data_IF_486477446007
#
_entry.id   IF_486477446007
#
_cell.length_a   1.000
_cell.length_b   1.000
_cell.length_c   1.000
_cell.angle_alpha   90.00
_cell.angle_beta   90.00
_cell.angle_gamma   90.00
#
_symmetry.space_group_name_H-M   'P 1'
#
loop_
_entity.id
_entity.type
_entity.pdbx_description
1 polymer ?
#
# COMPACT_ATOMS: atom_id res chain seq x y z
N UNK A 1 -20.07 22.48 -44.20
CA UNK A 1 -20.88 21.23 -44.17
C UNK A 1 -20.55 20.63 -42.65
N UNK A 2 -21.39 21.48 -42.11
CA UNK A 2 -21.12 20.72 -40.62
C UNK A 2 -21.63 18.96 -40.17
N UNK A 3 -20.81 18.38 -39.77
CA UNK A 3 -20.68 16.87 -39.46
C UNK A 3 -21.56 16.52 -38.55
N UNK A 4 -22.78 15.98 -39.62
CA UNK A 4 -23.72 14.81 -39.39
C UNK A 4 -23.72 13.89 -37.88
N UNK A 5 -22.40 13.11 -38.04
CA UNK A 5 -22.25 12.07 -37.37
C UNK A 5 -22.34 12.54 -36.23
N UNK A 6 -22.48 13.16 -35.26
CA UNK A 6 -22.59 13.37 -33.81
C UNK A 6 -24.18 13.72 -33.61
N UNK A 7 -24.65 13.92 -34.87
CA UNK A 7 -26.39 14.23 -34.35
C UNK A 7 -27.11 12.81 -34.48
N UNK A 8 -26.23 11.70 -36.12
CA UNK A 8 -27.37 10.70 -35.80
C UNK A 8 -26.92 9.92 -34.11
N UNK A 9 -25.29 9.94 -33.64
CA UNK A 9 -25.24 9.28 -32.46
C UNK A 9 -25.94 9.67 -31.38
N UNK A 10 -25.86 11.38 -31.29
CA UNK A 10 -27.16 11.81 -29.87
C UNK A 10 -28.30 11.00 -30.03
N UNK A 11 -29.13 11.08 -31.38
CA UNK A 11 -30.03 10.26 -31.56
C UNK A 11 -30.49 9.06 -31.40
N UNK A 12 -29.21 8.00 -31.17
CA UNK A 12 -29.13 6.87 -31.17
C UNK A 12 -29.31 6.56 -29.75
N UNK A 13 -28.35 7.42 -29.32
CA UNK A 13 -28.36 6.95 -27.70
C UNK A 13 -29.41 7.28 -27.05
N UNK A 14 -30.42 8.88 -27.42
CA UNK A 14 -31.38 8.86 -26.58
C UNK A 14 -32.96 8.12 -27.21
N UNK A 15 -32.45 7.16 -28.61
CA UNK A 15 -33.61 6.23 -28.69
C UNK A 15 -33.15 5.03 -28.20
N UNK A 16 -32.17 4.52 -27.54
CA UNK A 16 -31.80 3.59 -26.51
C UNK A 16 -32.49 3.95 -24.91
N UNK A 17 -31.48 5.09 -24.49
CA UNK A 17 -32.50 5.72 -23.33
C UNK A 17 -34.06 5.36 -23.29
N UNK A 18 -34.72 5.79 -24.08
CA UNK A 18 -36.12 6.41 -24.09
C UNK A 18 -36.76 4.34 -24.81
N UNK A 19 -36.13 3.53 -24.90
CA UNK A 19 -36.53 1.89 -24.97
C UNK A 19 -36.52 1.37 -23.77
N UNK A 20 -35.51 1.71 -23.20
CA UNK A 20 -34.76 1.13 -21.61
C UNK A 20 -36.40 2.04 -20.62
N UNK A 21 -36.38 3.30 -20.92
CA UNK A 21 -37.52 3.67 -19.96
C UNK A 21 -39.11 3.08 -19.58
N UNK A 22 -39.06 2.06 -20.69
CA UNK A 22 -41.01 1.46 -21.41
C UNK A 22 -40.46 0.06 -20.32
N UNK A 23 -39.17 -0.50 -19.73
CA UNK A 23 -39.30 -2.23 -20.04
C UNK A 23 -39.26 -1.90 -18.03
N UNK A 24 -39.19 -1.13 -17.74
CA UNK A 24 -39.53 -0.77 -15.96
C UNK A 24 -38.28 -1.44 -15.00
N UNK A 25 -37.08 -2.01 -15.76
CA UNK A 25 -36.13 -3.03 -15.19
C UNK A 25 -34.91 -2.14 -15.83
N UNK A 26 -34.24 -1.47 -14.49
CA UNK A 26 -32.68 -0.83 -14.02
C UNK A 26 -31.65 -1.66 -14.63
N UNK A 27 -31.86 -2.70 -14.75
CA UNK A 27 -30.53 -4.07 -15.46
C UNK A 27 -29.94 -3.13 -16.70
N UNK A 28 -30.68 -2.86 -17.87
CA UNK A 28 -29.84 -2.07 -18.67
C UNK A 28 -29.26 -0.97 -18.78
N UNK A 29 -30.01 -0.33 -18.02
CA UNK A 29 -28.99 1.17 -17.64
C UNK A 29 -27.80 1.06 -16.91
N UNK A 30 -27.30 -0.09 -16.08
CA UNK A 30 -26.61 -0.83 -15.10
C UNK A 30 -25.34 -1.06 -16.34
N UNK A 31 -25.70 -1.60 -17.21
CA UNK A 31 -24.91 -2.39 -18.18
C UNK A 31 -24.61 -1.58 -19.31
N UNK A 32 -25.23 -0.25 -19.82
CA UNK A 32 -24.63 0.88 -20.56
C UNK A 32 -23.84 1.50 -19.70
N UNK A 33 -23.91 2.09 -18.19
CA UNK A 33 -23.02 2.96 -17.63
C UNK A 33 -21.82 2.26 -17.32
N UNK A 34 -21.79 0.63 -17.07
CA UNK A 34 -20.61 -0.06 -17.50
C UNK A 34 -19.68 0.16 -18.21
N UNK A 35 -20.60 -0.16 -19.35
CA UNK A 35 -19.82 0.01 -20.82
C UNK A 35 -19.17 1.28 -21.58
N UNK A 36 -19.76 2.32 -20.64
CA UNK A 36 -18.77 3.57 -20.68
C UNK A 36 -17.67 3.57 -19.95
N UNK A 37 -18.01 3.18 -19.23
CA UNK A 37 -17.08 3.39 -17.66
C UNK A 37 -15.48 2.43 -18.15
N UNK A 38 -15.42 0.86 -18.83
CA UNK A 38 -14.51 0.78 -18.88
C UNK A 38 -14.04 1.27 -20.37
N UNK A 39 -14.97 2.02 -21.37
CA UNK A 39 -14.19 2.51 -22.78
C UNK A 39 -13.43 3.59 -22.27
N UNK A 40 -13.66 4.57 -21.08
CA UNK A 40 -13.12 5.77 -20.66
C UNK A 40 -11.99 4.95 -20.30
N UNK A 41 -11.67 3.81 -19.44
CA UNK A 41 -10.72 3.24 -18.71
C UNK A 41 -9.79 3.00 -19.75
N UNK A 42 -9.92 2.24 -21.21
CA UNK A 42 -9.31 2.23 -21.74
C UNK A 42 -8.21 2.93 -23.25
N UNK A 43 -9.15 4.22 -22.69
CA UNK A 43 -8.16 5.21 -23.46
C UNK A 43 -7.30 5.95 -22.50
N UNK A 44 -7.07 5.73 -21.14
CA UNK A 44 -5.88 5.94 -20.41
C UNK A 44 -4.79 4.76 -20.34
N UNK A 45 -5.54 3.81 -21.31
CA UNK A 45 -4.33 2.87 -20.92
C UNK A 45 -3.36 2.61 -21.78
N UNK A 46 -3.32 3.41 -22.53
CA UNK A 46 -2.62 3.22 -23.54
C UNK A 46 -1.37 3.73 -24.14
N UNK A 47 -0.94 4.52 -22.88
CA UNK A 47 0.40 5.46 -22.72
C UNK A 47 1.72 4.47 -22.22
N UNK A 48 2.03 3.43 -22.18
CA UNK A 48 2.75 2.60 -21.99
C UNK A 48 2.82 1.62 -22.16
N UNK A 49 3.21 1.76 -23.64
CA UNK A 49 4.50 0.40 -24.35
C UNK A 49 5.50 0.70 -25.25
N UNK A 50 7.01 0.84 -24.67
CA UNK A 50 8.32 0.70 -25.22
C UNK A 50 9.00 1.22 -24.55
N UNK A 51 10.42 0.78 -24.14
CA UNK A 51 10.98 -0.03 -24.68
C UNK A 51 12.02 -0.95 -23.05
N UNK A 52 12.19 -1.93 -23.05
CA UNK A 52 12.76 -2.54 -22.74
C UNK A 52 14.11 -3.32 -23.42
N UNK A 53 15.64 -2.31 -23.68
CA UNK A 53 16.65 -3.69 -23.54
C UNK A 53 17.74 -3.15 -24.91
N UNK A 54 19.25 -3.02 -23.49
CA UNK A 54 20.22 -3.30 -23.90
C UNK A 54 21.39 -2.19 -24.61
N UNK A 55 22.36 -1.99 -23.94
CA UNK A 55 23.82 -2.27 -24.46
C UNK A 55 24.64 -0.97 -25.02
N UNK A 56 25.50 -0.36 -24.51
CA UNK A 56 26.70 -0.16 -25.14
C UNK A 56 27.31 1.25 -25.63
N UNK A 57 28.24 1.82 -24.63
CA UNK A 57 29.29 2.27 -24.88
C UNK A 57 29.05 3.59 -25.80
N UNK A 58 30.07 4.69 -25.88
CA UNK A 58 30.70 5.36 -26.38
C UNK A 58 29.85 7.15 -26.98
N UNK A 59 30.56 8.07 -25.95
CA UNK A 59 30.86 9.41 -26.91
C UNK A 59 29.91 10.44 -26.90
N UNK A 60 29.98 11.02 -25.81
CA UNK A 60 30.29 12.67 -26.08
C UNK A 60 30.30 13.06 -27.78
N UNK A 61 28.98 13.49 -27.64
CA UNK A 61 28.61 14.58 -29.26
C UNK A 61 28.51 15.65 -28.75
N UNK A 62 29.11 17.08 -28.93
CA UNK A 62 28.08 18.36 -28.19
C UNK A 62 27.89 19.09 -29.62
N UNK A 63 26.65 19.33 -29.11
CA UNK A 63 25.95 19.90 -30.68
C UNK A 63 24.68 21.17 -30.74
N UNK A 64 25.07 22.17 -30.65
CA UNK A 64 24.16 23.41 -30.61
C UNK A 64 23.61 23.90 -31.84
N UNK A 65 22.35 23.92 -31.54
CA UNK A 65 21.48 24.81 -32.66
C UNK A 65 20.39 25.67 -31.89
N UNK A 66 20.80 26.58 -32.04
CA UNK A 66 19.83 28.15 -31.71
C UNK A 66 19.06 27.92 -33.26
N UNK A 67 17.21 28.03 -32.64
CA UNK A 67 16.71 28.69 -33.89
C UNK A 67 15.52 29.47 -32.54
N UNK A 68 15.74 30.66 -32.77
CA UNK A 68 14.90 31.74 -32.47
C UNK A 68 13.76 31.37 -33.23
N UNK A 69 12.13 31.08 -32.43
CA UNK A 69 11.06 32.37 -32.74
C UNK A 69 10.14 32.42 -31.57
N UNK A 70 9.76 33.20 -32.07
CA UNK A 70 8.72 34.00 -30.69
C UNK A 70 7.16 33.50 -31.12
N UNK A 71 6.30 32.85 -29.89
CA UNK A 71 5.25 33.34 -29.59
C UNK A 71 4.32 32.62 -28.51
N UNK A 72 3.81 33.39 -27.78
CA UNK A 72 2.51 33.30 -27.28
C UNK A 72 2.77 32.99 -25.66
N UNK A 73 3.20 33.39 -24.45
CA UNK A 73 2.64 33.59 -22.97
C UNK A 73 1.19 32.48 -22.48
N UNK A 74 1.54 31.40 -22.04
CA UNK A 74 0.45 31.20 -21.33
C UNK A 74 1.67 30.47 -19.98
N UNK A 75 1.90 31.31 -18.96
CA UNK A 75 2.30 31.39 -17.91
C UNK A 75 0.49 30.05 -16.94
N UNK A 76 0.61 29.15 -16.93
CA UNK A 76 0.74 28.21 -16.16
C UNK A 76 1.88 27.86 -15.63
N UNK A 77 1.92 28.59 -14.21
CA UNK A 77 2.69 27.96 -13.12
C UNK A 77 2.10 26.54 -13.07
N UNK A 78 2.94 25.51 -13.78
CA UNK A 78 2.46 23.91 -13.24
C UNK A 78 3.71 24.19 -11.71
N UNK A 79 2.53 24.15 -11.07
CA UNK A 79 2.65 23.54 -9.74
C UNK A 79 2.80 22.24 -9.85
N UNK A 80 3.78 21.92 -10.35
CA UNK A 80 4.89 21.01 -9.73
C UNK A 80 4.22 20.42 -8.18
N UNK A 81 3.37 20.23 -7.95
CA UNK A 81 3.33 19.33 -6.58
C UNK A 81 4.12 18.24 -6.78
N UNK A 82 5.65 18.63 -6.49
CA UNK A 82 6.76 17.78 -6.36
C UNK A 82 6.09 17.02 -5.43
N UNK A 83 5.71 15.52 -6.11
CA UNK A 83 5.25 14.19 -4.90
C UNK A 83 6.04 14.54 -3.38
N UNK A 84 5.64 14.65 -2.59
CA UNK A 84 6.16 14.86 -1.02
C UNK A 84 7.07 13.44 -1.37
N UNK A 85 8.63 13.95 -1.45
CA UNK A 85 9.73 12.94 -1.57
C UNK A 85 9.08 11.76 -0.72
N UNK A 86 9.17 10.22 -1.01
CA UNK A 86 8.83 9.46 -0.64
C UNK A 86 9.60 9.18 1.33
N UNK A 87 10.62 10.06 1.57
CA UNK A 87 11.39 10.29 2.65
C UNK A 87 11.05 10.82 3.61
N UNK A 88 9.51 11.84 3.42
CA UNK A 88 9.11 12.68 4.51
C UNK A 88 6.92 11.74 4.53
N UNK A 89 7.10 10.51 4.04
CA UNK A 89 5.74 10.35 3.69
C UNK A 89 6.04 9.83 5.75
N UNK A 90 4.89 10.58 6.58
CA UNK A 90 4.38 9.89 7.70
C UNK A 90 3.01 8.72 6.71
N UNK A 91 2.48 7.75 7.53
CA UNK A 91 1.51 7.02 6.96
C UNK A 91 0.87 7.09 8.33
N UNK A 92 -0.27 7.45 7.85
CA UNK A 92 -1.73 7.83 8.39
C UNK A 92 -2.01 6.80 9.86
N UNK A 93 -1.95 5.71 9.70
CA UNK A 93 -1.93 4.45 10.49
C UNK A 93 -1.12 4.43 11.74
N UNK A 94 0.21 4.90 11.38
CA UNK A 94 1.04 5.25 12.62
C UNK A 94 1.51 6.34 13.24
N UNK A 95 0.81 7.30 12.78
CA UNK A 95 -0.21 8.89 13.54
C UNK A 95 -1.14 7.91 14.65
N UNK A 96 -1.88 7.44 13.85
CA UNK A 96 -3.14 6.65 14.74
C UNK A 96 -2.59 6.00 15.89
N UNK A 97 -1.35 5.14 15.58
CA UNK A 97 -0.63 4.47 16.63
C UNK A 97 -0.12 5.35 18.04
N UNK A 98 0.45 6.28 17.46
CA UNK A 98 1.32 7.25 18.42
C UNK A 98 0.18 7.85 19.65
N UNK A 99 -0.89 8.30 18.88
CA UNK A 99 -1.92 8.82 19.33
C UNK A 99 -2.64 8.32 20.24
N UNK A 100 -2.80 6.39 20.10
CA UNK A 100 -3.34 5.94 20.71
C UNK A 100 -2.31 5.62 22.35
N UNK A 101 -0.96 5.45 22.05
CA UNK A 101 -0.07 5.61 23.04
C UNK A 101 -0.25 6.86 24.04
N UNK A 102 -0.71 7.26 23.53
CA UNK A 102 -0.98 8.75 24.15
C UNK A 102 -0.02 10.32 24.40
N UNK A 103 0.71 10.13 22.90
CA UNK A 103 1.52 10.89 22.20
C UNK A 103 0.71 11.96 21.75
N UNK A 104 1.00 13.19 21.51
CA UNK A 104 1.07 14.13 20.46
C UNK A 104 2.16 14.00 19.47
N UNK A 105 1.88 13.69 18.06
CA UNK A 105 2.47 13.52 16.98
C UNK A 105 3.69 14.79 16.52
N UNK A 106 2.65 15.35 16.99
CA UNK A 106 3.73 17.02 16.59
C UNK A 106 4.73 17.45 17.73
N UNK A 107 4.71 16.95 18.75
CA UNK A 107 5.50 17.51 19.88
C UNK A 107 6.48 16.22 20.42
N UNK A 108 6.36 15.20 19.59
CA UNK A 108 7.50 13.72 19.92
C UNK A 108 8.55 13.78 19.26
N UNK A 109 9.62 13.57 19.75
CA UNK A 109 11.10 13.89 19.46
C UNK A 109 10.88 12.43 18.56
N UNK A 110 10.90 11.62 18.86
CA UNK A 110 10.78 10.47 18.16
C UNK A 110 9.22 9.68 17.77
N UNK A 111 9.24 9.82 16.71
CA UNK A 111 8.28 9.49 15.73
C UNK A 111 8.05 8.29 15.22
N UNK A 112 7.05 7.51 15.25
CA UNK A 112 6.60 6.48 14.53
C UNK A 112 6.26 6.86 13.08
N UNK A 113 6.35 6.69 11.87
CA UNK A 113 6.12 6.84 11.17
C UNK A 113 5.79 5.49 9.98
N UNK A 114 6.08 4.39 10.55
CA UNK A 114 5.68 3.38 9.76
C UNK A 114 5.51 2.03 11.03
N UNK A 115 4.26 1.30 10.76
CA UNK A 115 4.43 0.11 11.73
C UNK A 115 3.96 -0.74 11.46
N UNK A 116 3.71 -2.20 11.86
CA UNK A 116 2.73 -3.42 11.35
C UNK A 116 3.61 -4.61 11.47
N UNK A 117 3.18 -5.56 10.69
CA UNK A 117 3.47 -7.06 11.14
C UNK A 117 4.46 -7.57 9.72
N UNK A 118 5.15 -7.93 10.11
CA UNK A 118 5.81 -9.19 8.72
C UNK A 118 4.97 -10.77 8.50
N UNK A 119 4.50 -10.82 8.23
CA UNK A 119 4.14 -12.52 7.95
C UNK A 119 4.92 -13.39 7.39
N UNK A 120 4.75 -14.49 7.59
CA UNK A 120 5.38 -15.96 6.51
C UNK A 120 4.54 -17.01 6.83
N UNK A 121 4.37 -17.70 5.50
CA UNK A 121 3.30 -18.67 5.47
C UNK A 121 4.52 -19.66 4.19
N UNK A 122 4.61 -20.97 4.78
CA UNK A 122 5.10 -22.06 3.81
C UNK A 122 6.51 -21.03 3.67
N UNK A 123 6.47 -21.91 2.58
CA UNK A 123 7.99 -20.78 1.66
C UNK A 123 7.66 -19.84 1.17
N UNK A 124 6.45 -19.01 1.17
CA UNK A 124 6.19 -17.37 0.95
C UNK A 124 6.80 -16.56 1.15
N UNK A 125 7.79 -15.59 0.36
CA UNK A 125 8.54 -14.46 1.12
C UNK A 125 7.52 -14.11 2.26
N UNK A 126 8.28 -13.19 3.15
CA UNK A 126 7.66 -12.25 4.01
C UNK A 126 6.95 -11.12 3.16
N UNK A 127 5.50 -10.99 4.11
CA UNK A 127 4.23 -10.16 3.50
C UNK A 127 4.13 -9.12 4.35
N UNK A 128 3.57 -7.93 3.80
CA UNK A 128 3.53 -6.88 5.06
C UNK A 128 2.44 -6.15 5.30
N UNK A 129 2.06 -6.70 6.37
CA UNK A 129 0.05 -5.59 7.01
C UNK A 129 0.63 -4.64 7.97
N UNK A 130 -0.38 -3.58 7.45
CA UNK A 130 -0.45 -2.81 7.88
C UNK A 130 -1.35 -2.13 8.80
N UNK A 131 -2.81 -1.82 8.05
CA UNK A 131 -4.06 -2.13 8.03
C UNK A 131 -5.11 -2.90 7.88
N UNK A 132 -4.74 -3.73 6.87
CA UNK A 132 -5.22 -5.02 6.56
C UNK A 132 -5.42 -6.31 8.28
N UNK A 133 -6.41 -6.72 7.86
CA UNK A 133 -6.48 -8.02 8.79
C UNK A 133 -5.37 -9.17 8.20
N UNK A 134 -4.84 -9.62 9.12
CA UNK A 134 -3.98 -11.13 9.02
C UNK A 134 -4.68 -12.28 8.78
N UNK A 135 -4.37 -13.12 7.80
CA UNK A 135 -4.88 -14.24 7.20
C UNK A 135 -4.65 -15.02 8.19
N UNK A 136 -5.67 -16.19 8.60
CA UNK A 136 -5.47 -17.26 9.98
C UNK A 136 -4.81 -18.38 9.66
N UNK A 137 -4.22 -18.38 8.42
CA UNK A 137 -3.29 -19.36 7.83
C UNK A 137 -1.56 -19.30 7.93
N UNK A 138 -1.23 -18.37 8.73
CA UNK A 138 -0.23 -17.61 8.49
C UNK A 138 0.90 -18.30 9.64
N UNK A 139 2.02 -18.70 9.35
CA UNK A 139 3.13 -19.37 10.02
C UNK A 139 3.75 -18.37 10.90
N UNK A 140 4.06 -17.43 10.90
CA UNK A 140 4.90 -16.55 11.78
C UNK A 140 4.21 -15.39 11.47
N UNK A 141 4.58 -14.15 12.83
CA UNK A 141 4.49 -13.07 12.40
C UNK A 141 5.60 -12.26 13.17
N UNK A 142 6.19 -11.16 12.77
CA UNK A 142 7.39 -10.52 13.92
C UNK A 142 7.16 -9.16 13.13
N UNK A 143 6.70 -8.29 14.24
CA UNK A 143 6.47 -6.62 13.80
C UNK A 143 7.50 -5.90 13.46
N UNK A 144 7.59 -4.87 12.83
CA UNK A 144 8.06 -4.03 12.60
C UNK A 144 7.94 -2.43 13.40
N UNK A 145 8.95 -1.45 13.51
CA UNK A 145 8.19 -0.20 13.63
C UNK A 145 9.45 0.69 12.63
N UNK A 146 9.20 1.72 12.04
CA UNK A 146 9.80 2.71 11.68
C UNK A 146 10.02 4.05 12.65
N UNK A 147 11.15 4.37 13.04
CA UNK A 147 11.00 5.33 14.03
C UNK A 147 12.16 6.22 13.06
N UNK A 148 11.42 7.71 13.16
CA UNK A 148 12.12 9.00 12.87
C UNK A 148 12.65 9.65 13.85
N UNK A 149 13.93 9.93 14.07
CA UNK A 149 14.91 10.08 15.80
C UNK A 149 15.59 11.80 15.18
N UNK A 150 15.65 12.82 16.14
CA UNK A 150 15.74 14.10 15.85
C UNK A 150 17.43 13.55 15.59
N UNK A 151 18.06 12.74 16.19
CA UNK A 151 19.94 12.99 16.37
C UNK A 151 20.06 11.20 16.27
N UNK A 152 21.41 11.05 16.11
CA UNK A 152 21.85 9.40 16.58
C UNK A 152 22.05 8.98 18.04
N UNK A 153 21.57 7.75 18.52
CA UNK A 153 20.92 7.49 19.65
C UNK A 153 21.00 6.04 19.75
N UNK A 154 21.18 5.39 21.30
CA UNK A 154 21.28 3.80 21.52
C UNK A 154 19.95 4.10 22.39
N UNK A 155 18.99 3.48 22.18
CA UNK A 155 17.50 2.97 22.51
C UNK A 155 17.28 1.42 22.64
N UNK A 156 16.90 1.00 23.77
CA UNK A 156 16.45 -0.23 23.98
C UNK A 156 14.98 -0.08 23.10
N UNK A 157 14.85 -0.82 22.26
CA UNK A 157 13.14 -0.79 21.88
C UNK A 157 12.71 -2.35 21.75
N UNK A 158 10.92 -2.17 22.80
CA UNK A 158 10.53 -3.46 23.08
C UNK A 158 9.76 -3.64 22.30
N UNK A 159 9.11 -4.48 21.65
CA UNK A 159 7.93 -4.90 20.90
C UNK A 159 7.51 -6.05 21.75
N UNK A 160 5.80 -5.29 21.94
CA UNK A 160 4.87 -6.58 22.60
C UNK A 160 3.94 -6.70 21.82
N UNK A 161 3.22 -7.41 21.86
CA UNK A 161 1.80 -7.80 21.34
C UNK A 161 1.20 -8.50 22.27
N UNK A 162 0.18 -8.43 22.52
CA UNK A 162 -1.23 -8.75 22.98
C UNK A 162 -2.12 -9.36 22.40
N UNK A 163 -2.27 -10.54 22.98
CA UNK A 163 -3.95 -10.84 22.57
C UNK A 163 -5.18 -10.22 22.32
N UNK A 164 -6.36 -10.91 21.73
CA UNK A 164 -7.91 -9.83 22.38
C UNK A 164 -8.07 -9.45 23.43
N UNK A 165 -7.43 -10.00 24.95
CA UNK A 165 -8.00 -10.08 26.02
C UNK A 165 -7.07 -9.51 26.59
N UNK A 166 -6.12 -8.51 25.62
CA UNK A 166 -5.22 -8.20 26.76
C UNK A 166 -3.63 -8.78 27.25
N UNK A 167 -3.61 -10.09 26.85
CA UNK A 167 -2.42 -10.79 27.80
C UNK A 167 -1.58 -11.05 26.82
N UNK A 168 -0.25 -10.60 27.33
CA UNK A 168 1.18 -10.67 26.66
C UNK A 168 1.45 -11.48 25.53
N UNK A 169 1.52 -12.07 24.88
CA UNK A 169 1.79 -13.45 23.90
C UNK A 169 2.73 -13.44 23.16
N UNK A 170 3.88 -12.16 22.73
CA UNK A 170 4.94 -11.64 22.73
C UNK A 170 5.59 -11.17 22.84
N UNK A 171 6.97 -10.91 23.67
CA UNK A 171 7.78 -9.95 24.19
C UNK A 171 9.12 -10.17 23.87
N UNK A 172 10.25 -8.86 23.26
CA UNK A 172 11.13 -9.09 22.51
C UNK A 172 11.85 -7.63 23.14
N UNK A 173 12.87 -7.67 23.36
CA UNK A 173 13.38 -6.29 23.23
C UNK A 173 15.15 -5.61 23.27
N UNK A 174 15.33 -5.54 22.35
CA UNK A 174 16.83 -5.57 21.58
C UNK A 174 17.43 -4.01 21.69
N UNK A 175 18.45 -3.90 22.05
CA UNK A 175 19.13 -2.32 21.62
C UNK A 175 19.91 -2.05 20.34
N UNK A 176 19.08 -1.12 19.86
CA UNK A 176 19.55 -0.28 18.45
C UNK A 176 20.56 0.62 18.95
N UNK A 177 20.49 0.95 17.45
CA UNK A 177 22.00 1.94 17.01
C UNK A 177 20.82 2.90 16.30
N UNK A 178 20.19 3.72 16.72
CA UNK A 178 19.45 4.51 15.56
C UNK A 178 20.28 5.69 15.13
N UNK A 179 19.94 5.84 13.78
CA UNK A 179 20.85 6.71 13.21
C UNK A 179 19.69 8.16 13.09
N UNK A 180 20.41 9.35 12.85
CA UNK A 180 19.53 10.83 12.78
C UNK A 180 18.36 10.56 11.34
N UNK A 181 17.26 10.50 11.55
CA UNK A 181 16.19 10.81 10.04
C UNK A 181 15.75 9.08 10.76
N UNK A 182 14.59 8.06 9.14
CA UNK A 182 13.93 7.17 9.80
C UNK A 182 14.86 5.66 10.13
N UNK A 183 14.50 5.08 10.67
CA UNK A 183 15.27 3.77 11.39
C UNK A 183 14.07 2.55 11.21
N UNK A 184 14.42 1.91 10.39
CA UNK A 184 13.38 0.55 10.32
C UNK A 184 14.03 -0.65 11.16
N UNK A 185 13.14 -0.97 12.43
CA UNK A 185 13.41 -1.97 12.66
C UNK A 185 12.71 -2.85 13.33
N UNK A 186 13.08 -4.29 13.60
CA UNK A 186 12.14 -5.24 13.40
C UNK A 186 13.22 -6.03 14.80
N UNK A 187 12.78 -6.54 15.64
CA UNK A 187 13.19 -8.04 16.83
C UNK A 187 14.35 -8.77 15.81
N UNK A 188 15.07 -9.60 16.18
CA UNK A 188 15.79 -10.71 15.72
C UNK A 188 14.69 -11.61 15.76
N UNK A 189 13.72 -11.67 16.21
CA UNK A 189 13.02 -13.35 16.66
C UNK A 189 11.34 -13.17 15.89
N UNK A 190 10.85 -14.04 15.97
CA UNK A 190 9.70 -14.06 14.86
C UNK A 190 8.61 -15.06 16.06
N UNK A 191 7.29 -14.59 16.72
CA UNK A 191 6.37 -15.39 16.88
C UNK A 191 6.11 -16.71 15.85
N UNK A 192 5.71 -17.48 16.50
CA UNK A 192 5.28 -18.66 15.72
C UNK A 192 3.77 -18.45 15.92
N UNK A 193 2.91 -18.73 15.10
CA UNK A 193 1.59 -19.16 15.32
C UNK A 193 1.45 -20.39 15.38
N UNK A 194 0.31 -20.94 16.68
CA UNK A 194 -0.02 -22.27 16.33
C UNK A 194 -1.92 -22.41 16.14
N UNK A 195 -2.23 -23.81 15.95
CA UNK A 195 -3.67 -23.78 15.54
C UNK A 195 -4.50 -23.56 16.76
N UNK A 196 -4.02 -23.98 18.18
CA UNK A 196 -4.37 -23.71 19.48
C UNK A 196 -4.77 -21.89 19.60
N UNK A 197 -4.15 -21.29 19.35
CA UNK A 197 -4.74 -19.72 19.30
C UNK A 197 -5.65 -19.15 19.28
N UNK A 198 -6.20 -18.51 20.20
CA UNK A 198 -8.00 -17.73 19.77
C UNK A 198 -7.12 -16.43 19.07
N UNK A 199 -7.39 -16.74 17.75
CA UNK A 199 -7.18 -15.14 16.88
C UNK A 199 -8.40 -14.58 16.65
N UNK A 200 -9.66 -14.68 16.64
CA UNK A 200 -10.78 -13.79 17.35
C UNK A 200 -10.30 -12.56 17.84
N UNK A 201 -10.71 -11.02 17.48
CA UNK A 201 -10.84 -10.19 18.12
C UNK A 201 -9.98 -9.35 17.82
N UNK A 202 -9.79 -8.29 18.34
CA UNK A 202 -8.23 -6.92 18.13
C UNK A 202 -7.53 -7.00 18.95
N UNK A 203 -6.62 -7.33 18.69
CA UNK A 203 -4.92 -7.64 19.02
C UNK A 203 -3.98 -6.28 18.98
N UNK A 204 -3.62 -6.43 19.83
CA UNK A 204 -2.56 -4.96 19.80
C UNK A 204 -0.99 -5.19 20.08
N UNK A 205 -0.13 -4.55 18.64
CA UNK A 205 0.98 -4.33 19.07
C UNK A 205 1.63 -3.12 19.32
N UNK A 206 2.35 -3.05 20.74
CA UNK A 206 2.73 -2.00 21.42
C UNK A 206 4.26 -1.65 21.48
N UNK A 207 4.70 -0.60 21.05
CA UNK A 207 5.87 0.07 20.26
C UNK A 207 7.13 0.55 22.16
N UNK A 208 7.53 0.10 22.55
CA UNK A 208 8.16 0.67 23.85
C UNK A 208 9.52 0.95 23.51
N UNK A 209 9.78 2.53 23.99
CA UNK A 209 11.31 3.18 23.91
C UNK A 209 11.74 3.24 25.10
N UNK A 210 12.82 2.79 25.86
CA UNK A 210 13.44 3.21 26.90
C UNK A 210 12.09 2.90 28.12
N UNK A 211 11.33 2.08 28.13
CA UNK A 211 10.26 2.76 29.05
C UNK A 211 8.95 3.13 28.52
N UNK A 212 9.19 4.00 27.74
CA UNK A 212 7.89 5.43 27.25
C UNK A 212 7.31 4.15 25.97
N UNK A 213 5.63 4.32 26.33
CA UNK A 213 4.94 3.65 24.78
C UNK A 213 5.20 4.59 23.80
N UNK A 214 5.75 4.17 22.78
CA UNK A 214 5.61 4.79 21.28
C UNK A 214 4.59 4.80 20.69
N UNK A 215 3.84 3.68 20.31
CA UNK A 215 3.24 3.17 19.68
C UNK A 215 2.04 2.55 20.18
N UNK A 216 1.07 2.80 19.50
CA UNK A 216 -0.28 1.44 19.72
C UNK A 216 -0.78 0.98 18.46
N UNK A 217 -0.33 -0.04 18.14
CA UNK A 217 -1.24 -0.67 16.96
C UNK A 217 -2.12 -1.52 17.00
N UNK A 218 -2.78 -1.79 16.20
CA UNK A 218 -4.35 -2.24 16.34
C UNK A 218 -4.50 -3.48 14.99
N UNK A 219 -4.99 -4.76 15.13
CA UNK A 219 -4.93 -5.37 13.83
C UNK A 219 -5.98 -6.61 13.99
N UNK A 220 -6.56 -7.26 13.36
CA UNK A 220 -6.82 -8.34 13.46
C UNK A 220 -6.92 -9.68 12.26
N UNK A 221 -6.95 -10.95 12.61
CA UNK A 221 -7.46 -11.96 11.80
C UNK A 221 -8.53 -11.92 10.96
N UNK A 222 -8.42 -12.64 9.91
CA UNK A 222 -9.43 -12.76 9.15
C UNK A 222 -9.19 -14.46 8.68
N UNK A 223 -10.36 -14.68 8.01
CA UNK A 223 -9.99 -16.06 7.27
C UNK A 223 -9.72 -15.71 5.81
N UNK A 224 -9.10 -17.16 6.12
CA UNK A 224 -7.66 -16.98 5.06
C UNK A 224 -8.97 -17.21 3.51
N UNK A 225 -8.32 -16.46 2.59
CA UNK A 225 -9.71 -16.91 1.03
C UNK A 225 -9.14 -18.22 0.91
N UNK A 226 -7.95 -19.14 0.92
CA UNK A 226 -7.91 -20.51 0.78
C UNK A 226 -8.75 -21.14 1.54
N UNK A 227 -8.93 -21.09 2.56
CA UNK A 227 -10.54 -21.47 3.22
C UNK A 227 -11.70 -21.83 2.95
N UNK A 228 -11.56 -20.25 2.96
CA UNK A 228 -13.04 -19.48 1.79
C UNK A 228 -13.46 -20.10 0.83
N UNK A 229 -12.89 -20.36 -0.20
CA UNK A 229 -12.40 -21.40 -1.24
C UNK A 229 -12.78 -22.64 -1.25
N UNK A 230 -12.07 -22.91 -0.31
CA UNK A 230 -12.49 -24.32 0.01
C UNK A 230 -13.55 -24.83 0.49
N UNK A 231 -14.38 -24.37 1.21
CA UNK A 231 -15.90 -23.83 1.70
C UNK A 231 -16.60 -23.86 0.93
N UNK A 232 -15.90 -22.47 0.08
CA UNK A 232 -17.38 -23.22 -1.67
C UNK A 232 -17.07 -23.31 -2.63
N UNK A 233 -15.99 -24.54 -2.83
CA UNK A 233 -15.88 -25.56 -3.87
C UNK A 233 -16.42 -26.75 -4.11
N UNK A 234 -17.37 -27.24 -4.82
CA UNK A 234 -18.43 -28.03 -4.81
C UNK A 234 -17.34 -29.29 -5.07
N UNK A 235 -18.14 -30.29 -4.94
CA UNK A 235 -17.11 -32.11 -4.86
C UNK A 235 -16.95 -31.91 -6.30
N UNK A 236 -17.49 -31.21 -6.98
CA UNK A 236 -17.18 -31.43 -8.70
C UNK A 236 -16.33 -30.10 -9.31
N UNK A 237 -16.11 -29.15 -8.62
CA UNK A 237 -14.71 -28.38 -8.84
C UNK A 237 -16.11 -27.20 -9.82
N UNK A 238 -16.79 -26.54 -9.40
CA UNK A 238 -17.75 -25.62 -10.20
C UNK A 238 -16.90 -24.57 -9.11
N UNK A 239 -16.92 -23.21 -9.31
CA UNK A 239 -16.80 -22.01 -8.86
C UNK A 239 -18.48 -21.36 -8.75
N UNK A 240 -19.10 -21.64 -8.01
CA UNK A 240 -20.33 -20.78 -7.15
C UNK A 240 -19.82 -18.90 -7.41
N UNK A 241 -21.12 -18.53 -7.70
CA UNK A 241 -21.25 -17.10 -7.78
C UNK A 241 -20.98 -15.75 -6.98
N UNK A 242 -21.18 -16.36 -5.69
CA UNK A 242 -20.77 -15.60 -4.29
C UNK A 242 -19.23 -15.51 -4.34
N UNK A 243 -18.62 -16.98 -5.35
CA UNK A 243 -17.14 -16.54 -5.03
C UNK A 243 -16.67 -15.63 -5.95
N UNK A 244 -17.23 -15.29 -7.30
CA UNK A 244 -16.49 -14.55 -7.72
C UNK A 244 -16.80 -12.97 -7.40
N UNK A 245 -17.72 -13.15 -6.54
CA UNK A 245 -18.06 -11.58 -5.71
C UNK A 245 -16.64 -11.19 -4.14
N UNK A 246 -16.29 -12.17 -4.05
CA UNK A 246 -15.30 -12.11 -2.61
C UNK A 246 -13.96 -12.05 -3.73
N UNK A 247 -13.45 -12.58 -4.49
CA UNK A 247 -12.30 -12.70 -5.01
C UNK A 247 -12.35 -11.06 -5.88
N UNK A 248 -13.08 -10.49 -6.05
CA UNK A 248 -13.52 -9.11 -6.77
C UNK A 248 -13.03 -7.86 -5.58
N UNK A 249 -13.71 -8.18 -4.17
CA UNK A 249 -12.97 -7.22 -3.47
C UNK A 249 -11.84 -7.23 -2.67
N UNK A 250 -11.08 -8.41 -2.77
CA UNK A 250 -9.84 -8.96 -2.15
C UNK A 250 -8.50 -8.48 -2.75
N UNK A 251 -8.80 -7.97 -3.69
CA UNK A 251 -7.18 -8.16 -4.54
C UNK A 251 -7.22 -6.42 -5.03
N UNK A 252 -6.31 -4.75 -4.00
CA UNK A 252 -5.47 -3.93 -4.45
C UNK A 252 -4.69 -4.20 -3.48
N UNK A 253 -2.94 -4.23 -4.28
CA UNK A 253 -2.13 -3.37 -3.49
C UNK A 253 -0.98 -4.04 -2.55
N UNK A 254 -0.90 -5.61 -2.16
CA UNK A 254 -0.01 -6.06 -1.79
C UNK A 254 1.89 -5.92 -2.36
N UNK A 255 2.55 -5.29 -1.22
CA UNK A 255 3.62 -4.54 -1.27
C UNK A 255 4.43 -5.74 -0.57
N UNK A 256 5.66 -6.05 -1.19
CA UNK A 256 6.68 -6.92 -0.67
C UNK A 256 7.80 -6.37 0.01
N UNK A 257 8.72 -7.62 0.58
CA UNK A 257 9.15 -6.76 1.57
C UNK A 257 10.59 -5.87 0.94
N UNK A 258 10.96 -6.55 -0.24
CA UNK A 258 11.88 -6.18 -1.36
C UNK A 258 11.53 -4.19 -1.81
N UNK A 259 10.62 -4.46 -1.72
CA UNK A 259 9.74 -2.48 -1.95
C UNK A 259 9.96 -1.92 -0.85
N UNK A 260 9.67 -2.16 0.54
CA UNK A 260 10.16 -1.43 1.79
C UNK A 260 11.69 -1.76 2.14
N UNK A 261 12.51 -2.15 1.18
CA UNK A 261 13.80 -2.26 1.41
C UNK A 261 14.48 -1.31 0.43
N UNK A 262 14.09 -1.72 -0.57
CA UNK A 262 14.32 -0.59 -2.06
C UNK A 262 14.40 0.96 -1.39
N UNK A 263 13.65 1.53 -0.20
CA UNK A 263 13.38 2.94 0.54
C UNK A 263 14.56 2.88 1.02
N UNK A 264 15.39 1.89 1.31
CA UNK A 264 16.58 1.89 2.53
C UNK A 264 17.64 2.10 1.80
N UNK A 265 17.94 2.25 0.42
CA UNK A 265 19.03 1.70 -0.45
C UNK A 265 19.60 2.95 -1.16
N UNK A 266 18.75 3.75 -1.68
CA UNK A 266 18.77 5.23 -2.42
C UNK A 266 19.18 6.21 -1.23
N UNK A 267 19.56 6.05 0.34
CA UNK A 267 19.81 7.11 1.30
C UNK A 267 21.52 7.20 1.24
N UNK A 268 21.77 5.89 0.44
CA UNK A 268 23.49 5.96 0.33
C UNK A 268 24.28 6.00 -0.69
N UNK A 269 23.69 6.29 -1.37
CA UNK A 269 24.10 6.56 -3.63
C UNK A 269 23.77 7.78 -3.37
N UNK A 270 23.05 8.81 -2.96
CA UNK A 270 22.77 9.69 -3.39
C UNK A 270 24.03 11.01 -2.44
N UNK A 271 24.41 10.18 -1.74
CA UNK A 271 25.89 11.00 -0.71
C UNK A 271 27.03 10.47 -1.31
N UNK A 272 27.12 9.65 -2.05
CA UNK A 272 28.64 9.76 -2.90
C UNK A 272 28.61 10.44 -4.23
N UNK A 273 27.37 10.90 -4.41
CA UNK A 273 27.50 11.56 -5.97
C UNK A 273 27.88 13.06 -5.77
N UNK A 274 27.33 13.91 -4.28
CA UNK A 274 27.45 15.08 -3.81
C UNK A 274 29.16 15.37 -2.96
N UNK A 275 30.36 14.45 -3.65
CA UNK A 275 31.25 14.54 -3.15
C UNK A 275 32.02 14.61 -4.02
#
# INVERSE_FOLDING_TARGET
>A
MSDNRNTWFLAFILMALGAVALLGNSFPVILVLLGLLFLVRQFDSDDSSSNLSSSATAERYDYSYAYEDEDEEDDYEIFHQQPASAEQRVYRHALDSVMRAGLNPDETEVLAVDIGLLTTQGDSGPQVYRTWSLPDDIDYIQPFVQLRVPMEAVGNIRFEILDARGAPVYIHEDGFQLRRGRNFLTPNTRMPLHDQMELDGKWTLRIVADGVDIAEHHFEYAEATSASIRRHMGEDGEINAEMQAAIGESHPGKMSLDDLLAFQDDESESRRSAR
#
